data_IF_134942868568
#
_entry.id   IF_134942868568
#
_cell.length_a   1.000
_cell.length_b   1.000
_cell.length_c   1.000
_cell.angle_alpha   90.00
_cell.angle_beta   90.00
_cell.angle_gamma   90.00
#
_symmetry.space_group_name_H-M   'P 1'
#
loop_
_entity.id
_entity.type
_entity.pdbx_description
1 polymer ?
#
# COMPACT_ATOMS: atom_id res chain seq x y z
N UNK A 1 2.23 -39.73 2.47
CA UNK A 1 3.50 -38.72 2.35
C UNK A 1 2.80 -37.42 2.13
N UNK A 2 1.95 -36.55 2.85
CA UNK A 2 0.98 -35.60 2.09
C UNK A 2 2.02 -34.36 1.47
N UNK A 3 1.97 -33.81 0.80
CA UNK A 3 2.70 -33.18 0.03
C UNK A 3 2.18 -32.04 0.64
N UNK A 4 3.44 -31.46 1.64
CA UNK A 4 3.27 -29.72 2.22
C UNK A 4 3.01 -29.22 1.12
N UNK A 5 2.28 -28.38 0.85
CA UNK A 5 1.21 -27.19 0.06
C UNK A 5 2.19 -25.79 0.11
N UNK A 6 3.23 -25.80 -0.53
CA UNK A 6 4.00 -24.70 -0.08
C UNK A 6 3.25 -23.24 -0.35
N UNK A 7 3.03 -22.80 0.54
CA UNK A 7 1.93 -20.73 0.18
C UNK A 7 2.75 -20.58 -1.22
N UNK A 8 1.94 -20.80 -2.16
CA UNK A 8 1.92 -20.38 -3.12
C UNK A 8 1.40 -19.01 -3.42
N UNK A 9 1.73 -18.11 -3.20
CA UNK A 9 0.86 -15.97 -3.73
C UNK A 9 0.68 -16.79 -4.80
N UNK A 10 -0.45 -16.87 -5.38
CA UNK A 10 -0.84 -17.00 -7.12
C UNK A 10 -2.24 -16.99 -6.86
N UNK A 11 -2.90 -16.64 -7.96
CA UNK A 11 -4.14 -16.43 -7.71
C UNK A 11 -5.11 -17.64 -8.84
N UNK A 12 -5.80 -18.04 -8.54
CA UNK A 12 -6.95 -19.07 -9.22
C UNK A 12 -6.88 -18.17 -10.60
N UNK A 13 -7.22 -19.10 -11.93
CA UNK A 13 -7.44 -18.22 -13.18
C UNK A 13 -8.97 -17.24 -13.04
N UNK A 14 -9.70 -17.37 -12.40
CA UNK A 14 -11.00 -16.78 -12.14
C UNK A 14 -10.49 -15.17 -11.26
N UNK A 15 -10.06 -15.62 -10.46
CA UNK A 15 -9.54 -14.52 -9.32
C UNK A 15 -8.65 -13.62 -10.21
N UNK A 16 -7.58 -14.45 -11.05
CA UNK A 16 -6.79 -13.18 -11.92
C UNK A 16 -7.72 -12.67 -13.15
N UNK A 17 -8.56 -13.10 -13.32
CA UNK A 17 -9.56 -12.47 -14.59
C UNK A 17 -10.17 -11.38 -13.92
N UNK A 18 -11.23 -11.41 -12.96
CA UNK A 18 -11.65 -10.60 -12.20
C UNK A 18 -10.59 -9.72 -11.44
N UNK A 19 -9.15 -9.97 -11.05
CA UNK A 19 -8.68 -8.53 -10.70
C UNK A 19 -8.27 -7.82 -12.07
N UNK A 20 -8.08 -8.25 -12.91
CA UNK A 20 -7.04 -7.93 -14.15
C UNK A 20 -8.34 -6.83 -14.84
N UNK A 21 -9.49 -7.00 -14.77
CA UNK A 21 -11.29 -6.68 -15.22
C UNK A 21 -10.50 -5.27 -14.34
N UNK A 22 -11.10 -5.32 -13.20
CA UNK A 22 -11.21 -4.37 -11.94
C UNK A 22 -10.11 -3.51 -12.12
N UNK A 23 -8.66 -3.77 -12.20
CA UNK A 23 -7.61 -2.80 -12.92
C UNK A 23 -7.51 -2.61 -13.74
N UNK A 24 -7.94 -3.00 -15.27
CA UNK A 24 -8.41 -2.41 -16.24
C UNK A 24 -9.54 -1.25 -16.02
N UNK A 25 -10.64 -1.50 -15.72
CA UNK A 25 -11.63 -0.56 -15.48
C UNK A 25 -11.24 0.52 -14.72
N UNK A 26 -10.65 0.65 -13.74
CA UNK A 26 -9.58 2.15 -13.21
C UNK A 26 -8.88 2.50 -14.00
N UNK A 27 -7.79 1.88 -14.23
CA UNK A 27 -6.86 2.77 -14.98
C UNK A 27 -8.00 3.30 -16.59
N UNK A 28 -8.61 2.50 -16.87
CA UNK A 28 -9.16 3.54 -18.04
C UNK A 28 -10.08 4.60 -17.43
N UNK A 29 -10.75 4.33 -15.88
CA UNK A 29 -11.20 5.74 -15.66
C UNK A 29 -10.71 7.01 -14.94
N UNK A 30 -9.01 6.64 -14.93
CA UNK A 30 -8.20 7.65 -13.90
C UNK A 30 -7.04 7.69 -15.23
N UNK A 31 -7.53 8.36 -16.10
CA UNK A 31 -6.60 8.62 -17.04
C UNK A 31 -5.39 9.43 -16.68
N UNK A 32 -5.89 10.45 -16.67
CA UNK A 32 -5.08 11.67 -15.14
C UNK A 32 -3.67 11.18 -14.88
N UNK A 33 -3.79 9.71 -14.44
CA UNK A 33 -2.82 8.95 -13.34
C UNK A 33 -1.41 8.55 -13.71
N UNK A 34 -1.74 8.30 -15.17
CA UNK A 34 -0.99 7.63 -16.04
C UNK A 34 -1.10 7.80 -17.75
N UNK A 35 -0.94 9.30 -17.88
CA UNK A 35 -0.84 9.57 -19.49
C UNK A 35 0.36 9.28 -19.95
N UNK A 36 -0.23 8.41 -21.07
CA UNK A 36 0.96 7.67 -22.09
C UNK A 36 1.50 6.51 -21.91
N UNK A 37 0.65 6.09 -20.65
CA UNK A 37 0.91 4.58 -20.42
C UNK A 37 -0.40 3.89 -20.95
N UNK A 38 0.20 2.41 -21.97
CA UNK A 38 -0.74 1.75 -22.46
C UNK A 38 -0.98 0.08 -21.66
N UNK A 39 -2.63 0.31 -21.17
CA UNK A 39 -3.42 -1.00 -20.67
C UNK A 39 -2.64 -2.37 -21.20
N UNK A 40 -2.00 -2.31 -22.02
CA UNK A 40 -1.80 -3.78 -22.71
C UNK A 40 -0.24 -4.27 -22.17
N UNK A 41 0.58 -3.00 -22.29
CA UNK A 41 1.87 -3.06 -21.63
C UNK A 41 1.92 -3.33 -19.95
N UNK A 42 1.24 -2.83 -19.10
CA UNK A 42 0.66 -3.08 -17.85
C UNK A 42 0.12 -4.39 -17.76
N UNK A 43 -0.81 -4.60 -18.25
CA UNK A 43 -1.57 -6.22 -18.21
C UNK A 43 -0.20 -7.25 -18.59
N UNK A 44 0.56 -7.25 -19.45
CA UNK A 44 1.41 -8.08 -19.87
C UNK A 44 2.75 -7.97 -18.71
N UNK A 45 2.89 -7.04 -18.51
CA UNK A 45 3.99 -7.27 -17.16
C UNK A 45 3.02 -7.73 -16.09
N UNK A 46 2.00 -7.52 -15.49
CA UNK A 46 1.66 -8.27 -14.62
C UNK A 46 1.02 -9.49 -14.57
N UNK A 47 0.95 -10.17 -15.86
CA UNK A 47 0.67 -11.58 -16.63
C UNK A 47 1.76 -12.12 -16.22
N UNK A 48 3.28 -11.60 -16.47
CA UNK A 48 4.26 -12.36 -16.73
C UNK A 48 4.79 -12.29 -14.96
N UNK A 49 4.07 -11.90 -13.87
CA UNK A 49 4.62 -11.37 -12.65
C UNK A 49 3.17 -12.16 -11.95
N UNK A 50 3.15 -13.21 -11.71
CA UNK A 50 2.36 -14.21 -10.69
C UNK A 50 1.93 -13.49 -8.95
N UNK A 51 2.85 -13.31 -8.60
CA UNK A 51 3.03 -12.54 -7.59
C UNK A 51 2.81 -11.55 -7.40
N UNK A 52 3.06 -10.49 -7.81
CA UNK A 52 2.71 -9.43 -7.96
C UNK A 52 1.39 -9.28 -8.30
N UNK A 53 0.63 -10.09 -9.04
CA UNK A 53 -0.74 -9.74 -8.98
C UNK A 53 -1.17 -10.42 -7.79
N UNK A 54 -1.06 -11.17 -7.17
CA UNK A 54 -1.36 -11.91 -5.93
C UNK A 54 -0.78 -10.58 -4.81
N UNK A 55 -0.20 -9.31 -4.70
CA UNK A 55 0.25 -8.99 -4.44
C UNK A 55 -1.21 -7.47 -4.70
N UNK A 56 -1.69 -7.17 -5.73
CA UNK A 56 -2.61 -6.12 -6.08
C UNK A 56 -4.12 -6.51 -5.23
N UNK A 57 -4.13 -8.00 -5.88
CA UNK A 57 -5.19 -8.47 -4.89
C UNK A 57 -5.69 -8.28 -3.63
N UNK A 58 -4.39 -8.85 -2.69
CA UNK A 58 -4.45 -8.28 -1.33
C UNK A 58 -4.86 -6.60 -1.05
N UNK A 59 -4.17 -5.79 -2.22
CA UNK A 59 -4.16 -3.91 -2.05
C UNK A 59 -5.36 -3.94 -1.87
N UNK A 60 -6.36 -4.72 -3.08
CA UNK A 60 -7.45 -4.74 -3.45
C UNK A 60 -8.61 -4.83 -2.69
N UNK A 61 -8.46 -6.49 -1.95
CA UNK A 61 -9.22 -7.05 -0.92
C UNK A 61 -9.65 -6.24 0.44
N UNK A 62 -8.51 -5.25 0.55
CA UNK A 62 -8.25 -4.71 1.89
C UNK A 62 -8.76 -3.22 1.75
N UNK A 63 -9.38 -2.74 0.40
CA UNK A 63 -10.21 -1.44 -0.19
C UNK A 63 -9.01 -0.17 -0.46
N UNK A 64 -8.02 -0.66 -1.14
CA UNK A 64 -6.72 -0.20 -1.41
C UNK A 64 -6.82 0.84 -2.86
N UNK A 65 -7.37 0.05 -3.75
CA UNK A 65 -7.93 0.40 -4.88
C UNK A 65 -6.59 0.77 -5.88
N UNK A 66 -6.19 0.04 -5.87
CA UNK A 66 -4.48 -0.39 -6.77
C UNK A 66 -4.72 0.91 -8.20
N UNK A 67 -3.49 1.44 -8.24
CA UNK A 67 -3.76 2.06 -9.65
C UNK A 67 -2.46 2.22 -9.75
N UNK A 68 -2.07 2.17 -11.14
CA UNK A 68 -0.83 3.05 -11.34
C UNK A 68 -0.28 4.42 -11.74
N UNK A 69 0.44 4.92 -10.87
CA UNK A 69 0.76 6.24 -11.10
C UNK A 69 2.21 6.61 -11.12
N UNK A 70 3.53 5.24 -11.68
CA UNK A 70 4.21 5.70 -12.56
C UNK A 70 4.94 4.85 -13.44
N UNK A 71 6.02 5.00 -13.77
CA UNK A 71 6.95 3.81 -14.74
C UNK A 71 8.56 4.44 -14.56
N UNK A 72 9.38 3.63 -13.41
CA UNK A 72 10.60 3.56 -13.46
C UNK A 72 11.31 3.08 -14.84
N UNK A 73 11.75 4.32 -15.41
CA UNK A 73 12.64 3.81 -16.86
C UNK A 73 13.91 2.95 -16.42
N UNK A 74 14.41 3.22 -15.35
CA UNK A 74 15.46 2.02 -15.09
C UNK A 74 15.40 0.76 -14.72
N UNK A 75 14.34 0.47 -13.98
CA UNK A 75 14.16 -0.96 -13.84
C UNK A 75 13.18 -1.44 -14.53
N UNK A 76 12.28 -0.67 -15.91
CA UNK A 76 11.45 -1.29 -16.55
C UNK A 76 10.05 -1.33 -16.13
N UNK A 77 10.14 -1.02 -14.69
CA UNK A 77 8.75 -1.38 -13.83
C UNK A 77 7.83 -0.54 -13.37
N UNK A 78 6.35 -0.97 -13.20
CA UNK A 78 5.17 -0.40 -12.83
C UNK A 78 5.11 -0.05 -12.00
N UNK A 79 4.88 1.18 -11.34
CA UNK A 79 4.85 1.68 -10.08
C UNK A 79 3.25 1.95 -9.68
N UNK A 80 2.96 1.23 -8.38
CA UNK A 80 1.32 0.93 -8.23
C UNK A 80 1.46 1.25 -7.00
N UNK A 81 0.21 2.11 -6.51
CA UNK A 81 -0.13 3.29 -5.39
C UNK A 81 -1.80 2.48 -4.69
N UNK A 82 -1.80 2.32 -3.39
CA UNK A 82 -3.08 2.52 -3.46
C UNK A 82 -3.51 4.13 -3.64
N UNK A 83 -4.57 3.78 -3.99
CA UNK A 83 -5.43 5.17 -4.14
C UNK A 83 -6.93 5.29 -4.13
N UNK A 84 -7.45 4.64 -3.63
CA UNK A 84 -8.56 4.73 -2.48
C UNK A 84 -8.45 6.20 -1.60
N UNK A 85 -9.74 6.84 -1.41
CA UNK A 85 -9.66 8.35 -0.77
C UNK A 85 -9.37 8.34 0.22
N UNK A 86 -9.16 7.25 1.18
CA UNK A 86 -8.50 7.20 2.51
C UNK A 86 -8.37 6.25 3.06
N UNK A 87 -7.14 6.46 3.65
CA UNK A 87 -6.48 5.02 4.14
C UNK A 87 -6.89 3.47 4.15
N UNK A 88 -6.82 2.67 3.54
CA UNK A 88 -7.84 1.54 3.60
C UNK A 88 -8.38 0.67 5.13
N UNK A 89 -9.55 1.19 5.04
CA UNK A 89 -10.26 0.74 6.28
C UNK A 89 -9.67 -0.70 7.07
N UNK A 90 -9.37 -1.66 6.19
CA UNK A 90 -9.34 -2.89 6.83
C UNK A 90 -7.74 -3.30 7.51
N UNK A 91 -7.05 -1.45 7.34
CA UNK A 91 -5.67 -1.88 7.28
C UNK A 91 -5.37 -0.66 8.72
N UNK A 92 -6.37 -0.13 9.15
CA UNK A 92 -6.55 0.87 10.30
C UNK A 92 -6.24 0.41 11.01
N UNK A 93 -5.83 1.11 12.30
CA UNK A 93 -5.85 0.77 13.96
C UNK A 93 -4.61 0.10 13.78
N UNK A 94 -3.88 0.02 13.79
CA UNK A 94 -2.04 -1.13 13.61
C UNK A 94 -1.04 -0.12 14.22
N UNK A 95 -0.33 -0.44 15.02
CA UNK A 95 0.82 0.29 15.47
C UNK A 95 1.94 0.08 14.35
N UNK A 96 3.03 0.91 14.77
CA UNK A 96 3.94 0.91 13.52
C UNK A 96 4.66 -0.67 12.88
N UNK A 97 5.09 -1.12 13.99
CA UNK A 97 6.48 -2.51 13.82
C UNK A 97 6.09 -3.71 14.50
N UNK A 98 7.10 -4.32 14.44
CA UNK A 98 6.60 -5.70 15.29
C UNK A 98 7.38 -5.20 16.65
N UNK A 99 8.04 -4.84 16.90
CA UNK A 99 8.86 -3.83 18.03
C UNK A 99 8.04 -3.32 18.85
N UNK A 100 6.84 -2.23 18.35
CA UNK A 100 6.01 -1.64 18.73
C UNK A 100 4.97 -2.24 19.36
N UNK A 101 4.14 -3.44 18.76
CA UNK A 101 3.50 -4.28 18.66
C UNK A 101 3.55 -5.01 20.62
N UNK A 102 5.04 -5.99 20.50
CA UNK A 102 5.56 -6.58 21.27
C UNK A 102 5.48 -5.69 22.87
N UNK A 103 6.13 -4.09 22.61
CA UNK A 103 6.28 -3.35 23.67
C UNK A 103 5.20 -3.04 24.79
N UNK A 104 3.80 -3.22 23.68
CA UNK A 104 2.29 -2.49 24.75
C UNK A 104 2.22 -3.79 25.59
N UNK A 105 1.49 -3.48 26.46
CA UNK A 105 1.29 -4.59 27.50
C UNK A 105 -0.83 -4.52 27.70
N UNK A 106 -1.07 -3.59 27.47
CA UNK A 106 -2.45 -3.30 27.68
C UNK A 106 -2.89 -2.37 26.03
N UNK A 107 -4.11 -3.02 25.41
CA UNK A 107 -4.81 -2.59 24.28
C UNK A 107 -4.12 -2.66 23.21
N UNK A 108 -3.49 -3.80 23.19
CA UNK A 108 -3.03 -4.43 21.53
C UNK A 108 -3.70 -4.28 20.61
N UNK A 109 -3.03 -3.45 19.61
CA UNK A 109 -4.05 -3.88 18.47
C UNK A 109 -3.95 -4.96 17.58
N UNK A 110 -4.57 -5.36 16.65
CA UNK A 110 -4.69 -6.65 16.14
C UNK A 110 -3.48 -6.97 15.10
N UNK A 111 -2.84 -6.09 14.80
CA UNK A 111 -1.09 -6.37 14.04
C UNK A 111 -0.26 -4.82 13.82
N UNK A 112 0.62 -4.98 13.26
CA UNK A 112 1.53 -3.80 12.86
C UNK A 112 1.23 -3.30 11.38
N UNK A 113 1.41 -2.21 10.98
CA UNK A 113 1.93 -1.89 9.79
C UNK A 113 3.07 -2.53 8.70
N UNK A 114 4.00 -2.44 8.88
CA UNK A 114 5.09 -3.07 8.28
C UNK A 114 5.11 -4.76 8.25
N UNK A 115 4.27 -5.71 9.39
CA UNK A 115 3.96 -6.85 8.89
C UNK A 115 2.82 -7.08 8.03
N UNK A 116 2.21 -6.52 7.99
CA UNK A 116 0.44 -6.39 7.09
C UNK A 116 1.20 -5.71 5.43
N UNK A 117 1.87 -4.82 5.74
CA UNK A 117 2.76 -4.86 4.29
C UNK A 117 3.55 -5.57 3.00
N UNK A 118 4.43 -6.46 4.54
CA UNK A 118 5.46 -7.41 4.24
C UNK A 118 4.46 -9.20 3.55
N UNK A 119 3.73 -9.27 4.69
CA UNK A 119 2.47 -10.33 4.31
C UNK A 119 2.04 -10.30 3.06
N UNK A 120 1.50 -9.09 2.37
CA UNK A 120 1.13 -8.83 1.53
C UNK A 120 1.68 -8.64 0.16
N UNK A 121 3.02 -8.26 0.40
CA UNK A 121 4.06 -8.58 -0.51
C UNK A 121 4.12 -6.64 -0.93
N UNK A 122 3.79 -5.93 -0.21
CA UNK A 122 4.47 -4.70 -0.53
C UNK A 122 4.68 -3.78 0.72
N UNK A 123 5.16 -2.22 0.39
CA UNK A 123 5.99 -1.76 1.14
C UNK A 123 5.04 -0.59 1.92
N UNK A 124 5.21 0.16 2.57
CA UNK A 124 4.64 1.66 3.21
C UNK A 124 5.44 2.62 1.98
N UNK A 125 4.86 3.63 1.34
CA UNK A 125 4.85 4.67 0.72
C UNK A 125 5.96 5.43 1.91
N UNK A 126 7.09 6.17 1.32
CA UNK A 126 7.74 7.06 1.85
C UNK A 126 7.06 8.41 1.74
N UNK A 127 7.56 9.31 1.88
CA UNK A 127 7.16 10.51 2.64
C UNK A 127 7.10 11.28 1.16
N UNK A 128 7.93 11.20 0.20
CA UNK A 128 8.34 11.60 -1.26
C UNK A 128 7.27 11.17 -1.82
N UNK A 129 6.97 9.72 -1.56
CA UNK A 129 5.78 8.96 -2.57
C UNK A 129 4.49 8.94 -2.33
N UNK A 130 4.06 9.51 -0.44
CA UNK A 130 2.94 9.97 -0.03
C UNK A 130 3.11 11.82 -0.85
N UNK A 131 3.81 12.11 -0.90
CA UNK A 131 4.00 13.50 -1.23
C UNK A 131 3.37 13.52 -2.86
N UNK A 132 4.13 12.54 -3.92
CA UNK A 132 3.23 12.27 -5.28
C UNK A 132 2.12 12.10 -5.24
N UNK A 133 1.79 10.75 -4.60
CA UNK A 133 0.24 10.61 -4.74
C UNK A 133 -0.36 11.32 -4.59
N UNK A 134 -0.48 12.80 -3.60
CA UNK A 134 -1.40 13.98 -3.27
C UNK A 134 -1.24 14.63 -4.72
N UNK A 135 -0.62 14.80 -5.69
CA UNK A 135 -0.36 15.14 -6.75
C UNK A 135 -1.89 14.34 -8.14
N UNK A 136 -2.10 13.43 -7.94
CA UNK A 136 -3.18 12.45 -8.25
C UNK A 136 -4.06 13.20 -7.96
N UNK A 137 -4.59 13.72 -6.68
CA UNK A 137 -5.90 14.16 -5.87
C UNK A 137 -5.61 14.20 -4.44
N UNK A 138 -7.29 14.31 -3.70
CA UNK A 138 -7.06 14.63 -2.48
C UNK A 138 -6.97 13.32 -1.57
N UNK A 139 -5.95 12.99 -0.83
CA UNK A 139 -5.91 11.51 -0.29
C UNK A 139 -5.92 11.58 1.38
N UNK A 140 -6.39 11.05 1.91
CA UNK A 140 -6.73 10.97 3.46
C UNK A 140 -6.84 12.52 3.93
N UNK A 141 -8.11 13.04 3.25
CA UNK A 141 -8.67 14.33 3.92
C UNK A 141 -9.58 13.92 5.39
N UNK A 142 -9.54 12.88 5.79
CA UNK A 142 -10.60 12.58 6.99
C UNK A 142 -9.49 11.24 7.64
N UNK A 143 -8.64 10.74 7.57
CA UNK A 143 -7.92 9.34 7.85
C UNK A 143 -6.45 9.82 7.53
N UNK A 144 -5.26 9.25 8.10
CA UNK A 144 -4.01 9.53 8.23
C UNK A 144 -3.02 8.23 7.93
N UNK A 145 -1.98 8.34 7.25
CA UNK A 145 -1.25 6.98 6.59
C UNK A 145 -0.03 7.09 7.42
N UNK A 146 0.72 5.60 8.17
CA UNK A 146 1.90 5.19 8.73
C UNK A 146 2.74 5.60 7.20
N UNK A 147 3.87 5.99 7.26
CA UNK A 147 4.34 6.14 6.24
C UNK A 147 6.45 5.78 6.92
N UNK A 148 6.73 4.68 5.84
CA UNK A 148 8.23 4.31 5.95
C UNK A 148 9.40 5.29 6.79
N UNK A 149 9.36 4.61 7.93
CA UNK A 149 9.77 5.63 8.69
C UNK A 149 11.12 5.38 9.06
N UNK A 150 11.91 6.28 8.69
CA UNK A 150 13.40 6.54 8.85
C UNK A 150 14.39 5.86 9.83
N UNK A 151 15.24 5.21 9.35
CA UNK A 151 16.00 4.01 11.01
C UNK A 151 16.27 4.81 12.07
N UNK A 152 17.02 6.36 11.98
CA UNK A 152 17.42 7.29 12.73
C UNK A 152 16.53 7.34 14.03
N UNK A 153 15.11 7.65 13.49
CA UNK A 153 14.18 8.05 14.40
C UNK A 153 13.54 7.06 14.85
N UNK A 154 13.09 5.90 14.11
CA UNK A 154 12.48 4.22 14.66
C UNK A 154 13.68 4.12 16.13
N UNK A 155 14.79 3.77 15.46
CA UNK A 155 16.09 3.84 16.98
C UNK A 155 16.07 4.65 18.25
N UNK A 156 15.06 6.09 18.24
CA UNK A 156 14.70 6.64 18.83
C UNK A 156 13.14 6.26 19.56
N UNK A 157 12.61 5.27 19.09
CA UNK A 157 11.15 5.00 19.58
C UNK A 157 9.92 5.59 18.48
N UNK A 158 10.40 6.64 17.86
CA UNK A 158 9.47 7.18 16.78
C UNK A 158 8.81 6.74 15.64
N UNK A 159 7.91 6.90 15.04
CA UNK A 159 7.27 6.51 13.79
C UNK A 159 6.76 7.74 13.25
N UNK A 160 6.83 7.76 12.06
CA UNK A 160 6.24 9.25 11.28
C UNK A 160 4.67 8.55 10.61
N UNK A 161 4.00 9.43 9.87
CA UNK A 161 2.89 9.49 9.78
C UNK A 161 2.13 10.38 8.97
N UNK A 162 1.25 10.31 7.16
CA UNK A 162 1.03 11.68 6.92
C UNK A 162 -0.41 11.71 6.80
N UNK A 163 -1.04 13.26 6.78
CA UNK A 163 -2.04 13.30 6.46
C UNK A 163 -2.41 14.65 5.28
N UNK A 164 -3.60 14.99 4.75
CA UNK A 164 -3.72 16.02 4.38
C UNK A 164 -4.76 17.18 4.94
N UNK A 165 -4.57 18.35 5.15
CA UNK A 165 -5.22 19.29 5.65
C UNK A 165 -5.02 20.49 4.98
N UNK A 166 -6.21 21.19 4.77
CA UNK A 166 -5.96 22.67 3.97
C UNK A 166 -5.32 22.54 2.76
N UNK A 167 -5.42 21.69 2.15
CA UNK A 167 -5.07 21.15 0.38
C UNK A 167 -3.04 21.14 0.79
N UNK A 168 -2.83 20.91 1.95
CA UNK A 168 -1.33 20.50 2.31
C UNK A 168 -0.94 19.06 2.99
N UNK A 169 0.02 18.66 2.81
CA UNK A 169 0.30 17.42 3.31
C UNK A 169 1.03 17.93 4.20
N UNK A 170 1.07 17.34 5.99
CA UNK A 170 1.74 17.72 7.04
C UNK A 170 2.10 15.92 6.73
N UNK A 171 3.37 15.87 7.69
CA UNK A 171 4.10 15.22 8.17
C UNK A 171 3.96 15.49 9.92
N UNK A 172 3.89 14.43 10.15
CA UNK A 172 3.90 14.05 11.75
C UNK A 172 4.32 13.37 12.50
N UNK A 173 4.85 13.29 14.17
CA UNK A 173 5.06 11.68 14.70
C UNK A 173 4.40 11.56 15.83
N UNK A 174 5.01 9.98 16.03
CA UNK A 174 4.11 9.36 17.14
C UNK A 174 5.14 8.58 17.62
N UNK A 175 4.92 8.10 19.01
CA UNK A 175 5.78 6.42 19.36
C UNK A 175 5.01 5.52 18.46
N UNK A 176 6.25 4.41 18.13
CA UNK A 176 5.56 3.98 17.01
C UNK A 176 4.67 2.38 17.58
N UNK A 177 4.38 2.32 19.07
CA UNK A 177 3.13 1.70 19.38
C UNK A 177 2.07 2.46 19.51
N UNK A 178 1.73 3.81 19.28
CA UNK A 178 0.74 4.60 19.07
C UNK A 178 -0.57 4.21 17.99
N UNK A 179 -1.57 4.25 17.77
CA UNK A 179 -2.19 3.56 16.87
C UNK A 179 -3.99 4.08 17.12
N UNK A 180 -4.66 4.66 15.91
CA UNK A 180 -5.95 5.05 15.97
C UNK A 180 -6.62 4.77 14.83
N UNK A 181 -7.71 4.70 15.35
CA UNK A 181 -9.09 4.41 14.29
C UNK A 181 -9.12 4.40 12.86
N UNK A 182 -8.45 6.04 12.97
CA UNK A 182 -8.52 6.45 11.46
C UNK A 182 -7.19 6.60 10.70
N UNK A 183 -6.01 6.00 11.60
CA UNK A 183 -4.93 5.78 11.21
C UNK A 183 -4.25 4.90 10.10
N UNK A 184 -4.26 4.00 9.14
CA UNK A 184 -3.70 2.94 8.47
C UNK A 184 -2.36 3.01 7.70
N UNK A 185 -2.43 2.53 7.00
CA UNK A 185 -1.18 3.18 5.81
C UNK A 185 -1.27 2.35 4.47
N UNK A 186 -0.63 3.26 3.38
CA UNK A 186 -0.84 2.95 2.15
C UNK A 186 0.36 1.87 1.32
N UNK A 187 0.05 1.03 0.94
CA UNK A 187 1.11 0.19 -0.13
C UNK A 187 2.03 0.93 -1.34
N UNK A 188 3.08 0.46 -1.75
CA UNK A 188 3.39 1.04 -2.50
C UNK A 188 3.89 -0.83 -3.31
N UNK A 189 4.04 -1.16 -4.47
CA UNK A 189 4.28 -2.34 -5.39
C UNK A 189 4.91 -1.85 -6.30
N UNK A 190 5.95 -2.23 -7.12
CA UNK A 190 6.92 -2.47 -8.35
C UNK A 190 6.31 -3.64 -8.98
N UNK A 191 6.32 -3.61 -10.51
CA UNK A 191 6.03 -4.70 -11.50
C UNK A 191 6.26 -4.64 -12.66
#
# INVERSE_FOLDING_TARGET
MSKMSSNRKDLSPKQREELLSILKNRFEKNDQRHKGFQWAQVQAKLEANPQKLWSLNEMENTGGEPDVVGYDKKTGEYIFYDCSAESPKDRRSLCYDREALDARKENKPKDNAVDVATAMGVELLTEEQYRELQTFGAFDTKTSSWIKTPEAIRKLGGAIFCDRRYNTVFTYHNGAESYYAARGFRGVLKV
#
